data_IF_811173288816
#
_entry.id   IF_811173288816
#
_cell.length_a   1.000
_cell.length_b   1.000
_cell.length_c   1.000
_cell.angle_alpha   90.00
_cell.angle_beta   90.00
_cell.angle_gamma   90.00
#
_symmetry.space_group_name_H-M   'P 1'
#
loop_
_entity.id
_entity.type
_entity.pdbx_description
1 polymer ?
#
# COMPACT_ATOMS: atom_id res chain seq x y z
N UNK A 1 10.39 6.37 -14.66
CA UNK A 1 9.82 7.06 -13.29
C UNK A 1 10.54 6.91 -12.17
N UNK A 2 10.55 8.02 -11.19
CA UNK A 2 11.07 8.09 -10.26
C UNK A 2 11.80 7.02 -9.88
N UNK A 3 12.58 6.49 -9.19
CA UNK A 3 12.56 5.02 -8.48
C UNK A 3 12.30 5.43 -7.16
N UNK A 4 12.12 6.56 -6.46
CA UNK A 4 11.88 6.16 -5.20
C UNK A 4 10.07 6.27 -5.30
N UNK A 5 9.12 6.58 -5.94
CA UNK A 5 8.29 6.71 -6.48
C UNK A 5 7.61 5.47 -6.47
N UNK A 6 8.65 4.50 -7.63
CA UNK A 6 8.32 3.46 -7.64
C UNK A 6 8.42 2.37 -6.31
N UNK A 7 9.50 2.54 -5.46
CA UNK A 7 9.30 1.82 -4.39
C UNK A 7 8.19 1.99 -3.68
N UNK A 8 8.08 3.21 -2.89
CA UNK A 8 6.99 3.27 -1.93
C UNK A 8 5.18 3.29 -2.75
N UNK A 9 5.65 3.51 -4.29
CA UNK A 9 4.49 2.41 -4.91
C UNK A 9 4.13 1.38 -4.46
N UNK A 10 5.25 0.56 -4.66
CA UNK A 10 4.94 -0.56 -4.52
C UNK A 10 4.69 -1.54 -3.29
N UNK A 11 5.54 -0.86 -2.36
CA UNK A 11 5.29 -1.02 -0.69
C UNK A 11 3.62 -1.25 -0.27
N UNK A 12 3.02 0.40 -0.89
CA UNK A 12 2.10 0.90 -0.80
C UNK A 12 1.42 -0.21 -1.67
N UNK A 13 1.13 -0.71 -2.49
CA UNK A 13 0.23 -1.83 -3.36
C UNK A 13 -0.03 -3.00 -2.87
N UNK A 14 1.06 -3.69 -2.42
CA UNK A 14 1.15 -4.85 -1.57
C UNK A 14 0.14 -4.57 0.04
N UNK A 15 0.27 -3.18 0.64
CA UNK A 15 -0.85 -2.78 1.65
C UNK A 15 -1.97 -2.92 1.31
N UNK A 16 -2.36 -2.31 0.15
CA UNK A 16 -3.30 -2.33 -0.36
C UNK A 16 -4.39 -3.77 -0.85
N UNK A 17 -3.29 -4.49 -1.63
CA UNK A 17 -3.73 -5.79 -1.73
C UNK A 17 -4.42 -6.39 -0.30
N UNK A 18 -3.15 -6.38 0.44
CA UNK A 18 -3.42 -7.59 2.02
C UNK A 18 -4.91 -7.08 2.32
N UNK A 19 -5.46 -5.53 2.16
CA UNK A 19 -6.29 -5.09 2.66
C UNK A 19 -8.05 -5.50 2.27
N UNK A 20 -7.40 -5.92 1.10
CA UNK A 20 -8.72 -6.12 -0.38
C UNK A 20 -8.72 -7.64 -0.55
N UNK A 21 -7.84 -8.36 0.02
CA UNK A 21 -7.73 -9.85 -0.59
C UNK A 21 -8.16 -10.78 0.25
N UNK A 22 -10.02 -11.14 0.07
CA UNK A 22 -10.37 -12.01 1.52
C UNK A 22 -9.83 -13.04 1.38
N UNK A 23 -8.60 -14.04 0.98
CA UNK A 23 -8.21 -14.96 0.95
C UNK A 23 -7.12 -14.82 2.22
N UNK A 24 -7.15 -15.41 3.28
CA UNK A 24 -5.92 -14.89 4.46
C UNK A 24 -4.51 -15.51 3.62
N UNK A 25 -4.55 -16.33 3.10
CA UNK A 25 -3.20 -16.77 2.64
C UNK A 25 -2.72 -16.08 1.92
N UNK A 26 -2.86 -15.15 0.77
CA UNK A 26 -2.58 -14.32 -0.33
C UNK A 26 -3.03 -13.20 0.70
N UNK A 27 -3.65 -12.98 1.67
CA UNK A 27 -3.19 -11.28 2.53
C UNK A 27 -2.34 -11.38 3.42
N UNK A 28 -1.44 -12.90 3.85
CA UNK A 28 -0.54 -12.60 4.75
C UNK A 28 0.56 -12.39 4.22
N UNK A 29 0.79 -13.12 2.29
CA UNK A 29 1.81 -12.99 1.38
C UNK A 29 2.09 -12.03 1.40
N UNK A 30 1.00 -10.55 1.09
CA UNK A 30 0.63 -9.67 0.94
C UNK A 30 1.20 -8.74 1.82
N UNK A 31 1.06 -9.00 3.13
CA UNK A 31 1.67 -8.40 4.33
C UNK A 31 3.23 -8.28 4.40
N UNK A 32 3.52 -9.75 4.52
CA UNK A 32 4.94 -9.72 4.44
C UNK A 32 5.54 -9.30 3.18
N UNK A 33 5.51 -9.12 1.94
CA UNK A 33 5.71 -8.45 1.34
C UNK A 33 5.80 -6.88 1.43
N UNK A 34 4.76 -6.34 1.84
CA UNK A 34 4.54 -5.01 2.41
C UNK A 34 6.09 -4.86 3.63
N UNK A 35 6.16 -5.86 4.25
CA UNK A 35 7.15 -5.17 5.54
C UNK A 35 8.42 -5.53 5.14
N UNK A 36 9.04 -6.43 3.91
CA UNK A 36 9.95 -6.50 3.15
C UNK A 36 10.11 -4.94 2.45
N UNK A 37 9.59 -4.24 2.04
CA UNK A 37 9.28 -3.13 1.14
C UNK A 37 9.88 -2.03 1.79
N UNK A 38 9.39 -1.83 2.80
CA UNK A 38 8.85 -0.66 3.64
C UNK A 38 9.96 -0.83 4.46
N UNK A 39 10.35 -2.16 5.20
CA UNK A 39 12.17 -2.45 5.77
C UNK A 39 13.28 -1.68 4.44
N UNK A 40 13.14 -2.22 3.38
CA UNK A 40 13.74 -1.82 2.43
C UNK A 40 14.07 -0.13 2.42
N UNK A 41 12.74 0.52 2.12
CA UNK A 41 12.28 1.90 2.18
C UNK A 41 13.18 3.07 3.53
N UNK A 42 12.87 2.10 4.48
CA UNK A 42 13.65 2.74 6.06
C UNK A 42 15.09 2.29 5.90
N UNK A 43 15.95 1.47 5.21
CA UNK A 43 17.06 1.05 5.33
C UNK A 43 17.60 2.27 4.03
N UNK A 44 17.15 2.87 3.18
CA UNK A 44 17.54 3.26 1.91
C UNK A 44 16.25 4.37 1.85
N UNK A 45 15.99 5.51 2.50
CA UNK A 45 15.11 6.49 2.42
C UNK A 45 14.63 7.29 1.70
N UNK A 46 13.83 6.95 0.76
CA UNK A 46 13.53 8.64 -0.83
C UNK A 46 13.20 9.78 0.33
N UNK A 47 14.13 10.99 -0.71
CA UNK A 47 14.18 12.03 -0.03
C UNK A 47 12.51 12.85 -0.54
N UNK A 48 12.55 13.29 0.69
CA UNK A 48 11.03 13.88 1.05
C UNK A 48 10.48 15.00 0.11
N UNK A 49 11.44 15.67 -0.20
CA UNK A 49 10.86 16.45 -0.94
C UNK A 49 10.94 16.33 -2.75
N UNK A 50 11.30 14.88 -3.15
CA UNK A 50 11.21 14.72 -4.45
C UNK A 50 9.77 13.62 -4.61
N UNK A 51 9.55 13.00 -3.16
CA UNK A 51 8.38 12.50 -3.49
C UNK A 51 6.96 12.79 -2.89
N UNK A 52 5.70 12.79 -3.64
CA UNK A 52 4.46 13.12 -3.37
C UNK A 52 4.32 11.81 -2.96
N UNK A 53 3.59 11.36 -1.27
CA UNK A 53 2.82 10.16 -1.36
C UNK A 53 1.70 9.90 -1.57
N UNK A 54 1.17 10.98 -2.41
CA UNK A 54 -0.66 11.10 -2.61
C UNK A 54 -0.20 10.66 -4.35
N UNK A 55 0.85 10.90 -5.26
CA UNK A 55 1.16 10.19 -6.38
C UNK A 55 1.49 9.02 -6.46
N UNK A 56 2.59 8.40 -5.77
CA UNK A 56 2.44 7.10 -5.18
C UNK A 56 1.30 5.99 -4.77
N UNK A 57 1.12 7.14 -3.53
CA UNK A 57 -0.90 6.22 -3.51
C UNK A 57 -1.73 5.72 -4.75
N UNK A 58 -1.88 6.98 -5.14
CA UNK A 58 -2.83 6.86 -6.38
C UNK A 58 -2.45 5.88 -7.98
N UNK A 59 -0.77 5.21 -7.36
CA UNK A 59 -0.32 4.76 -8.39
C UNK A 59 -0.65 3.26 -8.00
N UNK A 60 -0.30 2.94 -6.79
CA UNK A 60 -0.81 1.89 -6.08
C UNK A 60 -1.58 1.64 -6.05
N UNK A 61 -2.90 2.05 -5.83
CA UNK A 61 -4.33 1.98 -6.38
C UNK A 61 -4.66 1.32 -7.70
N UNK A 62 -4.20 1.64 -8.35
CA UNK A 62 -4.09 1.38 -9.73
C UNK A 62 -2.93 0.02 -10.44
N UNK A 63 -2.16 -0.53 -8.96
CA UNK A 63 -1.51 -1.75 -9.10
C UNK A 63 -1.95 -2.59 -8.60
N UNK A 64 -2.61 -1.92 -7.92
CA UNK A 64 -3.27 -3.37 -6.25
C UNK A 64 -4.80 -3.73 -7.51
N UNK A 65 -5.79 -3.19 -8.16
CA UNK A 65 -6.72 -3.36 -8.94
C UNK A 65 -6.34 -3.73 -10.10
N UNK A 66 -5.20 -3.93 -10.77
CA UNK A 66 -4.95 -4.77 -12.15
C UNK A 66 -5.58 -6.02 -12.14
N UNK A 67 -5.50 -6.08 -13.82
CA UNK A 67 -6.80 -7.05 -13.74
C UNK A 67 -6.13 -8.32 -14.11
N UNK A 68 -5.05 -8.66 -13.63
CA UNK A 68 -4.58 -10.13 -12.93
C UNK A 68 -4.75 -9.95 -11.77
N UNK A 69 -5.56 -9.55 -11.06
CA UNK A 69 -5.75 -9.48 -9.64
C UNK A 69 -7.23 -9.66 -9.05
N UNK A 70 -8.19 -9.24 -10.39
CA UNK A 70 -9.70 -9.29 -10.20
C UNK A 70 -10.41 -10.45 -9.74
N UNK A 71 -9.85 -11.73 -10.11
CA UNK A 71 -10.40 -13.00 -9.90
C UNK A 71 -10.18 -13.45 -7.97
N UNK A 72 -9.32 -12.43 -7.44
CA UNK A 72 -8.93 -12.72 -6.19
C UNK A 72 -9.85 -11.57 -5.53
N UNK A 73 -10.19 -10.44 -6.11
CA UNK A 73 -10.60 -9.27 -5.31
C UNK A 73 -11.91 -9.93 -5.41
N UNK A 74 -12.56 -10.39 -4.07
CA UNK A 74 -13.94 -11.06 -3.90
C UNK A 74 -14.71 -9.92 -3.93
N UNK A 75 -14.91 -8.60 -3.92
CA UNK A 75 -15.62 -7.44 -4.12
C UNK A 75 -15.19 -6.49 -4.22
N UNK A 76 -16.14 -5.07 -5.24
CA UNK A 76 -16.86 -3.82 -5.12
C UNK A 76 -15.48 -3.01 -5.85
N UNK A 77 -15.76 -2.47 -6.54
CA UNK A 77 -15.35 -0.78 -7.13
C UNK A 77 -15.14 0.09 -5.72
N UNK A 78 -13.51 -0.02 -4.80
CA UNK A 78 -13.47 0.41 -4.17
C UNK A 78 -13.03 2.02 -3.95
N UNK A 79 -14.02 2.85 -2.98
CA UNK A 79 -13.75 4.27 -3.29
C UNK A 79 -12.79 4.37 -2.31
N UNK A 80 -11.29 4.09 -2.54
CA UNK A 80 -10.38 4.67 -1.56
C UNK A 80 -10.22 6.09 -1.73
N UNK A 81 -9.72 6.29 -0.76
CA UNK A 81 -9.58 7.87 -0.83
C UNK A 81 -8.52 8.25 -1.90
N UNK A 82 -8.69 10.01 -2.20
CA UNK A 82 -7.66 10.06 -3.37
C UNK A 82 -6.26 10.78 -2.39
N UNK A 83 -6.47 10.85 -1.27
CA UNK A 83 -5.32 11.54 -0.42
C UNK A 83 -5.29 10.15 0.09
N UNK A 84 -3.61 9.91 0.45
CA UNK A 84 -2.94 8.82 1.14
C UNK A 84 -3.07 8.99 2.28
N UNK A 85 -3.83 7.48 3.34
CA UNK A 85 -3.67 7.81 4.64
C UNK A 85 -2.40 8.00 5.52
N UNK A 86 -1.62 8.01 4.77
CA UNK A 86 -0.07 7.43 5.28
C UNK A 86 0.63 8.77 4.98
N UNK A 87 1.58 9.44 6.03
CA UNK A 87 2.87 9.93 5.72
C UNK A 87 4.00 9.53 5.43
N UNK A 88 5.06 9.63 4.39
CA UNK A 88 6.26 9.14 4.14
C UNK A 88 6.79 9.04 5.19
N UNK A 89 7.15 9.76 6.53
CA UNK A 89 7.98 9.30 7.73
C UNK A 89 7.02 8.51 8.29
N UNK A 90 5.94 8.13 8.41
CA UNK A 90 5.48 7.22 9.22
C UNK A 90 5.70 5.85 8.16
N UNK A 91 5.69 6.04 6.96
CA UNK A 91 5.88 4.58 6.84
C UNK A 91 7.70 3.94 6.55
N UNK A 92 8.53 4.83 6.89
CA UNK A 92 9.36 4.30 7.30
C UNK A 92 10.03 4.25 8.85
N UNK A 93 9.13 4.92 9.51
CA UNK A 93 9.22 4.74 10.87
C UNK A 93 9.96 3.38 11.48
N UNK A 94 10.44 3.47 12.71
CA UNK A 94 10.80 2.22 13.89
C UNK A 94 9.67 1.90 14.22
N UNK A 95 9.25 0.79 13.57
CA UNK A 95 7.86 0.26 14.15
C UNK A 95 6.75 0.52 13.85
N UNK A 96 6.45 0.57 12.35
CA UNK A 96 5.49 0.67 11.91
C UNK A 96 4.78 -0.51 11.64
N UNK A 97 3.27 -0.46 11.69
CA UNK A 97 2.53 -1.79 12.04
C UNK A 97 1.66 -1.59 10.59
N UNK A 98 2.35 -2.73 9.86
CA UNK A 98 1.28 -3.40 8.83
C UNK A 98 0.23 -3.92 8.85
N UNK A 99 -0.01 -4.35 10.17
CA UNK A 99 -1.49 -4.86 9.98
C UNK A 99 -2.32 -3.86 10.48
N UNK A 100 -1.96 -2.86 11.28
CA UNK A 100 -2.83 -1.59 11.57
C UNK A 100 -3.11 -0.79 10.46
N UNK A 101 -2.00 -0.87 9.39
CA UNK A 101 -1.84 -0.06 8.34
C UNK A 101 -3.46 -0.63 7.23
N UNK A 102 -2.88 -2.04 7.51
CA UNK A 102 -4.10 -2.80 6.55
C UNK A 102 -5.69 -2.55 7.12
N UNK A 103 -5.68 -2.48 8.16
CA UNK A 103 -6.61 -2.55 8.56
C UNK A 103 -7.40 -1.17 8.24
N UNK A 104 -6.81 0.09 8.66
CA UNK A 104 -6.56 1.42 8.11
C UNK A 104 -7.65 1.62 6.67
N UNK A 105 -6.70 1.04 5.84
CA UNK A 105 -7.30 0.53 4.30
C UNK A 105 -8.44 0.00 4.21
N UNK A 106 -8.42 -0.91 4.89
CA UNK A 106 -9.40 -1.60 4.67
C UNK A 106 -11.09 -0.73 5.50
N UNK A 107 -10.67 -0.69 6.29
CA UNK A 107 -11.74 0.81 6.95
C UNK A 107 -12.09 1.80 5.74
N UNK A 108 -10.81 2.49 5.73
CA UNK A 108 -10.73 3.51 4.59
C UNK A 108 -12.04 2.58 3.43
N UNK A 109 -11.71 1.59 2.76
CA UNK A 109 -12.47 1.14 1.41
C UNK A 109 -13.92 1.23 1.91
N UNK A 110 -14.32 0.85 3.11
CA UNK A 110 -15.79 0.61 3.34
C UNK A 110 -16.33 1.83 3.70
N UNK A 111 -15.65 3.16 3.72
CA UNK A 111 -16.71 3.65 4.08
C UNK A 111 -17.19 5.04 3.00
N UNK A 112 -16.44 4.57 1.56
CA UNK A 112 -16.46 5.48 0.66
C UNK A 112 -17.86 5.22 -0.59
#
# INVERSE_FOLDING_TARGET
MNESVERVRDALAELIKAALISDDRTSLACRDAAREKLAALAADPPEAASLRIDGAWTLAIKAAEAPELQPAEGQVNLTLPRAAPFALEDLIAPGFDVDAAVETIRKSASTG
#
